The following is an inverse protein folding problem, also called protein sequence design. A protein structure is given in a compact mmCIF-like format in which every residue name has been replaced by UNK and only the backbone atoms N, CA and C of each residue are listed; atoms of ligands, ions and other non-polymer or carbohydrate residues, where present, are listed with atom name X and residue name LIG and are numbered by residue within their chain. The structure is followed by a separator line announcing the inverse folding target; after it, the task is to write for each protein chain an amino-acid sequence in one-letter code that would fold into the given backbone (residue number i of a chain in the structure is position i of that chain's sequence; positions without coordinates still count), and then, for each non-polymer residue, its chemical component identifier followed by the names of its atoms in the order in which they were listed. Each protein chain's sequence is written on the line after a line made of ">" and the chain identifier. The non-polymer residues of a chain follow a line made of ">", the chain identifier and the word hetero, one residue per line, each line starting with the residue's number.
data_IF_224573435644
#
_entry.id   IF_224573435644
#
_cell.length_a   1.000
_cell.length_b   1.000
_cell.length_c   1.000
_cell.angle_alpha   90.00
_cell.angle_beta   90.00
_cell.angle_gamma   90.00
#
_symmetry.space_group_name_H-M   'P 1'
#
loop_
_entity.id
_entity.type
_entity.pdbx_description
1 polymer ?
#
# COMPACT_ATOMS: atom_id res chain seq x y z
N UNK A 1 -16.33 -14.68 -2.68
CA UNK A 1 -16.29 -13.25 -2.09
C UNK A 1 -17.74 -13.38 -1.14
N UNK A 2 -17.93 -14.40 -0.51
CA UNK A 2 -19.10 -14.63 0.46
C UNK A 2 -18.33 -14.93 1.84
N UNK A 3 -17.09 -15.11 2.14
CA UNK A 3 -16.22 -15.38 3.04
C UNK A 3 -16.64 -14.21 4.08
N UNK A 4 -17.00 -14.09 5.50
CA UNK A 4 -16.97 -12.90 6.27
C UNK A 4 -15.56 -12.46 6.95
N UNK A 5 -14.66 -13.28 6.92
CA UNK A 5 -12.84 -12.80 6.97
C UNK A 5 -12.39 -11.95 5.94
N UNK A 6 -13.47 -11.92 4.67
CA UNK A 6 -12.52 -10.92 3.22
C UNK A 6 -12.34 -9.42 4.43
N UNK A 7 -11.13 -9.17 4.08
CA UNK A 7 -10.71 -7.59 4.22
C UNK A 7 -11.59 -6.91 2.97
N UNK A 8 -11.13 -7.54 1.91
CA UNK A 8 -11.42 -6.59 0.11
C UNK A 8 -12.04 -8.05 -0.55
N UNK A 9 -12.95 -7.19 -1.26
CA UNK A 9 -13.19 -8.79 -2.31
C UNK A 9 -12.22 -9.04 -3.19
N UNK A 10 -11.97 -10.39 -3.66
CA UNK A 10 -11.06 -10.96 -4.12
C UNK A 10 -10.68 -10.39 -5.81
N UNK A 11 -9.84 -9.90 -5.96
CA UNK A 11 -8.75 -9.01 -6.85
C UNK A 11 -8.67 -9.89 -7.46
N UNK A 12 -9.17 -10.13 -9.02
CA UNK A 12 -9.12 -11.01 -9.83
C UNK A 12 -8.34 -9.67 -11.36
N UNK A 13 -8.23 -8.63 -11.20
CA UNK A 13 -7.56 -8.19 -11.98
C UNK A 13 -5.71 -7.56 -11.48
N UNK A 14 -4.89 -7.93 -12.64
CA UNK A 14 -3.70 -7.52 -11.84
C UNK A 14 -3.20 -6.58 -11.95
N UNK A 15 -4.20 -5.57 -12.40
CA UNK A 15 -3.53 -3.56 -12.53
C UNK A 15 -4.19 -3.46 -11.12
N UNK A 16 -5.36 -3.82 -10.42
CA UNK A 16 -5.63 -3.73 -9.28
C UNK A 16 -5.10 -4.30 -8.14
N UNK A 17 -4.36 -5.58 -8.26
CA UNK A 17 -3.71 -6.28 -7.18
C UNK A 17 -2.37 -5.17 -6.74
N UNK A 18 -2.24 -4.35 -7.47
CA UNK A 18 -0.89 -3.40 -6.84
C UNK A 18 -1.56 -2.20 -5.73
N UNK A 19 -2.63 -2.19 -5.84
CA UNK A 19 -3.55 -1.07 -5.12
C UNK A 19 -3.69 -2.31 -3.77
N UNK A 20 -4.16 -3.39 -4.31
CA UNK A 20 -4.09 -4.02 -2.78
C UNK A 20 -2.48 -4.32 -1.92
N UNK A 21 -1.61 -4.25 -2.80
CA UNK A 21 -0.79 -5.03 -2.36
C UNK A 21 0.15 -3.56 -1.49
N UNK A 22 0.22 -2.29 -2.25
CA UNK A 22 0.23 -0.88 -1.49
C UNK A 22 -1.00 -0.64 -0.18
N UNK A 23 -2.28 -0.97 -0.34
CA UNK A 23 -3.05 -0.61 1.28
C UNK A 23 -2.39 -1.50 2.14
N UNK A 24 -2.19 -3.49 1.78
CA UNK A 24 -1.25 -4.37 2.78
C UNK A 24 -0.15 -3.73 3.53
N UNK A 25 0.89 -2.67 2.71
CA UNK A 25 1.87 -2.00 3.13
C UNK A 25 1.52 -1.02 3.81
N UNK A 26 0.55 0.06 3.92
CA UNK A 26 -0.21 1.03 4.37
C UNK A 26 -1.06 0.96 5.83
N UNK A 27 -1.15 -0.51 5.72
CA UNK A 27 -1.81 -1.10 7.18
C UNK A 27 -1.15 -1.83 8.50
N UNK A 28 0.20 -1.79 7.13
CA UNK A 28 1.40 -2.59 8.20
C UNK A 28 2.33 -1.10 8.69
N UNK A 29 2.13 -0.41 8.13
CA UNK A 29 2.46 0.84 8.65
C UNK A 29 1.85 1.97 9.60
N UNK A 30 0.49 1.80 9.57
CA UNK A 30 -0.26 2.26 10.50
C UNK A 30 -0.37 1.49 11.72
N UNK A 31 -0.67 0.16 11.61
CA UNK A 31 0.05 -0.90 12.89
C UNK A 31 1.33 -0.54 13.58
N UNK A 32 2.58 0.00 12.91
CA UNK A 32 3.71 0.26 13.62
C UNK A 32 3.44 1.49 14.15
N UNK A 33 2.68 2.49 13.96
CA UNK A 33 2.07 3.45 14.60
C UNK A 33 1.87 3.69 15.71
N UNK A 34 0.01 3.01 15.47
CA UNK A 34 -0.13 2.24 16.87
C UNK A 34 0.71 1.60 17.99
N UNK A 35 1.74 0.31 17.41
CA UNK A 35 2.26 -0.10 18.35
C UNK A 35 3.42 1.12 18.94
N UNK A 36 4.00 2.03 18.38
CA UNK A 36 4.82 3.11 19.03
C UNK A 36 4.21 3.99 20.10
N UNK A 37 2.80 4.31 19.46
CA UNK A 37 1.72 5.16 20.79
C UNK A 37 1.38 3.90 21.85
N UNK A 38 1.35 3.08 21.69
CA UNK A 38 0.66 2.16 22.66
C UNK A 38 2.18 1.65 23.52
N UNK A 39 3.08 1.69 23.34
CA UNK A 39 4.74 1.18 23.76
C UNK A 39 4.89 -0.30 23.64
N UNK A 40 4.25 -1.35 22.47
CA UNK A 40 4.35 -2.74 22.50
C UNK A 40 5.31 -2.94 21.09
N UNK A 41 5.53 -4.33 21.32
CA UNK A 41 6.88 -4.63 20.15
C UNK A 41 6.04 -5.09 19.41
N UNK A 42 4.73 -5.74 19.17
CA UNK A 42 3.76 -6.29 17.91
C UNK A 42 2.44 -7.09 18.84
N UNK A 43 2.21 -7.44 17.81
CA UNK A 43 0.10 -7.79 17.24
C UNK A 43 0.29 -8.41 18.65
N UNK A 44 0.86 -9.70 19.09
CA UNK A 44 0.55 -10.26 20.31
C UNK A 44 0.50 -9.60 21.53
N UNK A 45 1.85 -8.44 21.87
CA UNK A 45 1.73 -7.79 23.22
C UNK A 45 0.40 -7.02 22.80
N UNK A 46 -0.02 -5.90 21.76
CA UNK A 46 -0.53 -5.68 21.39
C UNK A 46 -2.00 -6.07 21.88
N UNK A 47 -2.81 -7.18 21.38
CA UNK A 47 -3.61 -7.95 21.81
C UNK A 47 -3.86 -8.29 23.51
N UNK A 48 -2.43 -8.20 23.93
CA UNK A 48 -2.48 -8.86 25.41
C UNK A 48 -2.12 -7.79 26.52
N UNK A 49 -2.53 -6.54 25.77
CA UNK A 49 -2.33 -5.39 26.92
C UNK A 49 -3.79 -5.26 27.70
N UNK A 50 -3.23 -4.93 28.91
CA UNK A 50 -4.49 -4.52 29.96
C UNK A 50 -4.83 -3.54 29.94
N UNK A 51 -6.40 -2.78 29.84
CA UNK A 51 -6.91 -2.03 29.76
C UNK A 51 -6.89 -1.24 30.77
N UNK A 52 -6.98 -1.11 31.88
CA UNK A 52 -6.87 -1.04 33.51
C UNK A 52 -6.44 0.24 33.51
N UNK A 53 -5.40 0.55 32.62
CA UNK A 53 -4.90 2.60 32.44
C UNK A 53 -5.72 3.05 31.97
N UNK A 54 -6.41 4.11 33.06
CA UNK A 54 -7.22 5.37 32.12
C UNK A 54 -6.40 5.66 31.15
N UNK A 55 -6.55 6.47 29.76
CA UNK A 55 -5.72 7.36 29.52
C UNK A 55 -4.86 8.33 30.50
N UNK A 56 -3.63 8.11 30.28
CA UNK A 56 -2.56 8.79 31.08
C UNK A 56 -3.08 10.44 30.66
N UNK A 57 -3.43 11.39 32.15
CA UNK A 57 -3.76 12.39 31.86
C UNK A 57 -2.61 13.20 30.86
N UNK A 58 -2.51 13.82 30.21
CA UNK A 58 -1.11 14.72 29.66
C UNK A 58 -0.75 15.24 30.66
N UNK A 59 0.88 14.52 30.70
CA UNK A 59 1.36 15.14 31.93
C UNK A 59 1.55 16.83 31.74
N UNK A 60 1.52 17.71 32.50
CA UNK A 60 1.79 19.01 32.24
C UNK A 60 2.86 19.34 31.84
N UNK A 61 3.09 19.53 30.51
CA UNK A 61 3.70 20.10 29.66
C UNK A 61 5.03 20.93 31.11
N UNK A 62 5.94 20.82 31.86
CA UNK A 62 6.66 21.31 32.52
C UNK A 62 7.07 22.40 31.64
N UNK A 63 6.79 24.02 31.52
CA UNK A 63 7.27 25.32 30.67
C UNK A 63 8.65 25.49 31.53
N UNK A 64 9.35 25.23 30.94
CA UNK A 64 10.79 25.09 31.49
C UNK A 64 11.29 27.04 31.47
N UNK A 65 10.37 27.69 31.67
CA UNK A 65 10.47 29.30 31.86
C UNK A 65 9.52 29.94 32.60
N UNK A 66 9.50 29.35 34.39
CA UNK A 66 9.34 30.13 34.89
C UNK A 66 10.78 30.52 36.18
N UNK A 67 11.05 31.85 35.23
CA UNK A 67 12.64 32.46 35.45
C UNK A 67 12.17 33.71 35.59
N UNK A 68 12.25 34.50 37.10
CA UNK A 68 11.88 35.45 37.32
C UNK A 68 12.49 36.83 36.52
N UNK A 69 11.87 37.97 36.28
CA UNK A 69 11.68 39.19 35.53
C UNK A 69 13.24 39.55 36.08
N UNK A 70 14.93 39.43 35.49
CA UNK A 70 15.64 40.07 35.25
C UNK A 70 15.93 41.69 34.33
N UNK A 71 15.89 42.78 34.77
CA UNK A 71 15.27 43.61 33.39
C UNK A 71 17.05 43.30 32.59
N UNK A 72 17.57 43.29 31.34
CA UNK A 72 18.29 44.28 30.37
C UNK A 72 17.96 44.17 29.20
N UNK A 73 17.76 45.27 28.76
CA UNK A 73 17.34 45.69 27.19
C UNK A 73 18.22 45.06 26.32
N UNK A 74 17.38 44.90 25.26
CA UNK A 74 17.71 44.00 23.89
C UNK A 74 17.92 42.90 23.17
N UNK A 75 16.42 43.34 22.06
CA UNK A 75 16.35 42.57 20.83
C UNK A 75 15.07 41.75 20.90
N UNK A 76 13.94 42.07 20.79
CA UNK A 76 12.25 41.87 20.70
C UNK A 76 13.05 41.33 18.69
N UNK A 77 13.51 40.17 18.86
CA UNK A 77 13.17 39.35 17.78
C UNK A 77 11.56 38.75 17.75
N UNK A 78 10.12 39.75 17.30
CA UNK A 78 9.37 38.93 17.23
C UNK A 78 9.21 37.50 16.16
N UNK A 79 8.76 36.76 16.74
CA UNK A 79 9.08 35.28 16.42
C UNK A 79 7.46 35.51 16.33
N UNK A 80 7.00 35.60 15.01
CA UNK A 80 6.09 35.57 13.64
C UNK A 80 5.59 34.10 13.57
N UNK A 81 4.39 33.93 14.01
CA UNK A 81 3.95 32.42 13.62
C UNK A 81 3.77 30.78 14.01
N UNK A 82 3.00 30.78 14.92
CA UNK A 82 2.87 28.91 15.23
C UNK A 82 3.05 28.63 14.07
N UNK A 83 4.22 28.09 14.25
CA UNK A 83 4.62 26.47 13.33
C UNK A 83 3.78 25.64 14.07
N UNK A 84 2.27 25.41 13.21
CA UNK A 84 1.32 24.60 13.26
C UNK A 84 1.93 23.18 13.12
N UNK A 85 2.74 22.50 13.67
CA UNK A 85 3.57 20.91 13.48
C UNK A 85 1.94 20.28 13.03
N UNK A 86 1.47 19.90 12.20
CA UNK A 86 0.65 19.11 11.63
C UNK A 86 0.28 17.76 12.64
N UNK A 87 -0.59 18.16 13.47
CA UNK A 87 -1.14 17.25 14.45
C UNK A 87 -1.24 16.03 13.73
N UNK A 88 -0.53 14.98 13.94
CA UNK A 88 -0.45 13.50 13.68
C UNK A 88 -2.03 12.97 13.69
N UNK A 89 -2.85 12.90 12.67
CA UNK A 89 -4.10 12.53 12.47
C UNK A 89 -4.78 11.76 13.59
N UNK A 90 -5.39 11.82 14.04
CA UNK A 90 -5.80 10.63 15.31
C UNK A 90 -6.06 9.38 14.72
N UNK A 91 -4.83 8.56 15.19
CA UNK A 91 -5.29 7.31 14.85
C UNK A 91 -6.21 7.01 15.89
N UNK A 92 -6.90 6.09 15.19
CA UNK A 92 -8.39 5.25 16.39
C UNK A 92 -7.24 4.19 16.57
N UNK A 93 -7.08 3.87 17.88
CA UNK A 93 -6.42 3.04 18.40
C UNK A 93 -7.79 1.70 18.95
N UNK A 94 -7.34 0.53 18.16
CA UNK A 94 -8.75 -0.30 18.38
C UNK A 94 -8.50 -1.23 19.37
N UNK A 95 -9.44 -2.02 20.16
CA UNK A 95 -9.11 -2.86 20.64
C UNK A 95 -8.11 -3.98 20.82
N UNK A 96 -8.20 -4.45 19.80
CA UNK A 96 -8.31 -5.32 19.20
C UNK A 96 -7.49 -5.50 17.49
N UNK A 97 -5.58 -6.07 17.19
CA UNK A 97 -5.76 -5.98 16.05
C UNK A 97 -6.01 -7.68 15.26
N UNK A 98 -6.75 -8.00 14.39
CA UNK A 98 -6.50 -9.52 13.92
C UNK A 98 -5.54 -9.46 12.58
N UNK A 99 -4.99 -10.93 12.62
CA UNK A 99 -4.03 -10.93 11.90
C UNK A 99 -4.86 -10.79 10.16
N UNK A 100 -3.76 -10.66 9.30
CA UNK A 100 -3.90 -10.53 8.27
C UNK A 100 -3.12 -12.04 7.22
N UNK A 101 -3.94 -12.33 6.48
CA UNK A 101 -3.10 -13.00 5.49
C UNK A 101 -3.65 -12.88 4.48
N UNK A 102 -2.20 -12.30 3.26
CA UNK A 102 -2.52 -11.91 2.07
C UNK A 102 -1.91 -13.47 1.31
N UNK A 103 -3.16 -13.62 0.63
CA UNK A 103 -3.02 -15.36 -0.95
C UNK A 103 -2.62 -14.39 -1.92
N UNK A 104 -1.51 -14.99 -2.60
CA UNK A 104 -1.59 -14.57 -3.96
C UNK A 104 -1.36 -16.41 -4.72
N UNK A 105 -2.67 -16.02 -5.62
CA UNK A 105 -2.64 -17.70 -6.28
C UNK A 105 -1.83 -17.88 -7.11
N UNK A 106 -1.61 -17.28 -7.93
CA UNK A 106 -0.88 -17.36 -9.06
C UNK A 106 0.30 -15.76 -8.96
N UNK A 107 1.58 -16.19 -8.63
CA UNK A 107 2.39 -15.01 -8.76
C UNK A 107 2.88 -14.65 -10.32
N UNK A 108 2.87 -15.66 -10.87
CA UNK A 108 3.50 -15.30 -12.52
C UNK A 108 3.24 -14.32 -13.28
N UNK A 109 1.71 -14.25 -12.93
CA UNK A 109 0.66 -13.10 -13.88
C UNK A 109 0.66 -11.72 -13.03
N UNK A 110 1.29 -11.56 -12.14
CA UNK A 110 1.31 -10.30 -11.85
C UNK A 110 3.21 -9.81 -12.08
N UNK A 111 4.25 -10.94 -11.81
CA UNK A 111 5.16 -10.84 -12.44
C UNK A 111 5.05 -9.97 -13.95
N UNK A 112 4.24 -10.93 -14.67
CA UNK A 112 4.29 -10.10 -16.43
C UNK A 112 3.57 -9.03 -16.18
N UNK A 113 2.93 -8.73 -15.71
CA UNK A 113 2.11 -7.20 -15.72
C UNK A 113 3.28 -5.76 -14.51
N UNK A 114 3.71 -6.14 -13.66
CA UNK A 114 4.53 -5.35 -13.12
C UNK A 114 5.53 -6.05 -12.42
N UNK A 115 6.24 -6.49 -12.43
CA UNK A 115 7.67 -7.41 -12.00
C UNK A 115 7.95 -6.63 -10.95
N UNK A 116 8.71 -5.34 -11.27
CA UNK A 116 9.16 -4.17 -9.89
C UNK A 116 8.36 -4.04 -9.03
N UNK A 117 7.13 -3.12 -8.92
CA UNK A 117 5.93 -3.38 -8.05
C UNK A 117 5.45 -4.28 -7.23
N UNK A 118 5.60 -5.50 -7.71
CA UNK A 118 5.19 -6.48 -7.22
C UNK A 118 6.11 -6.76 -6.24
N UNK A 119 7.32 -6.83 -6.82
CA UNK A 119 8.68 -7.57 -6.04
C UNK A 119 8.89 -6.69 -4.87
N UNK A 120 9.45 -5.59 -5.52
CA UNK A 120 8.89 -4.62 -3.90
C UNK A 120 8.42 -4.58 -3.16
N UNK A 121 6.97 -4.24 -3.50
CA UNK A 121 5.85 -5.22 -2.29
C UNK A 121 5.61 -6.09 -1.03
N UNK A 122 5.77 -7.26 -2.32
CA UNK A 122 5.91 -8.42 -1.36
C UNK A 122 7.67 -8.95 -0.54
N UNK A 123 8.14 -8.25 -1.03
CA UNK A 123 9.77 -7.76 -0.21
C UNK A 123 9.50 -7.36 0.91
N UNK A 124 8.82 -6.39 0.89
CA UNK A 124 8.48 -5.10 2.12
C UNK A 124 7.64 -5.59 3.47
N UNK A 125 6.88 -6.24 2.74
CA UNK A 125 5.64 -6.95 3.17
C UNK A 125 6.28 -7.98 4.31
N UNK A 126 7.06 -8.90 3.57
CA UNK A 126 7.80 -9.97 4.13
C UNK A 126 8.75 -9.62 5.16
N UNK A 127 9.57 -8.33 4.71
CA UNK A 127 11.09 -8.08 5.82
C UNK A 127 10.14 -7.54 6.98
N UNK A 128 9.07 -7.50 6.93
CA UNK A 128 8.81 -6.14 8.41
C UNK A 128 7.44 -6.75 8.60
N UNK A 129 6.56 -7.53 7.82
CA UNK A 129 5.01 -7.39 8.29
C UNK A 129 5.06 -8.31 9.59
N UNK A 130 5.96 -9.08 9.88
CA UNK A 130 5.73 -9.96 11.19
C UNK A 130 5.23 -9.57 12.21
N UNK A 131 5.50 -8.78 12.83
CA UNK A 131 5.17 -8.18 13.98
C UNK A 131 4.06 -7.41 14.00
N UNK A 132 3.65 -6.66 12.43
CA UNK A 132 2.39 -6.24 12.54
C UNK A 132 1.20 -7.60 12.56
N UNK A 133 1.58 -8.49 12.57
CA UNK A 133 0.69 -10.13 12.06
C UNK A 133 0.25 -10.11 11.16
N UNK A 134 0.83 -9.72 9.83
CA UNK A 134 0.73 -9.83 8.49
C UNK A 134 1.32 -11.15 7.80
N UNK A 135 0.62 -11.92 6.94
CA UNK A 135 1.44 -13.17 7.00
C UNK A 135 1.24 -13.12 5.26
N UNK A 136 2.16 -13.94 4.59
CA UNK A 136 1.79 -14.20 3.23
C UNK A 136 2.10 -15.18 2.55
N UNK A 137 1.22 -15.95 1.58
CA UNK A 137 0.76 -16.97 1.16
C UNK A 137 1.30 -16.87 -0.43
N UNK A 138 2.28 -17.35 -0.84
CA UNK A 138 3.07 -16.82 -2.81
C UNK A 138 2.52 -18.26 -3.46
N UNK A 139 2.02 -18.48 -4.24
CA UNK A 139 1.74 -19.56 -5.02
C UNK A 139 2.28 -19.74 -6.39
N UNK A 140 2.92 -20.22 -7.09
CA UNK A 140 2.68 -19.93 -8.37
C UNK A 140 2.68 -21.86 -9.66
N UNK A 141 2.25 -21.53 -10.33
CA UNK A 141 2.14 -23.01 -11.25
C UNK A 141 3.53 -22.72 -12.45
N UNK A 142 3.52 -22.24 -12.47
CA UNK A 142 5.23 -21.80 -13.04
C UNK A 142 6.68 -21.17 -12.43
N UNK A 143 7.08 -22.42 -11.95
CA UNK A 143 8.68 -21.89 -11.62
C UNK A 143 9.99 -21.79 -12.14
N UNK A 144 9.67 -20.17 -12.56
CA UNK A 144 10.35 -19.64 -13.17
C UNK A 144 11.85 -18.54 -12.52
N UNK A 145 13.08 -18.75 -12.57
CA UNK A 145 13.78 -17.13 -12.13
C UNK A 145 13.16 -15.99 -12.06
N UNK A 146 12.58 -15.85 -13.03
CA UNK A 146 11.41 -14.22 -13.27
C UNK A 146 10.57 -14.29 -12.49
N UNK A 147 10.35 -15.58 -11.98
CA UNK A 147 8.86 -15.16 -11.38
C UNK A 147 9.40 -15.04 -10.02
N UNK A 148 9.86 -16.64 -9.35
CA UNK A 148 10.84 -16.88 -8.25
C UNK A 148 11.94 -16.40 -7.97
N UNK A 149 12.20 -15.01 -7.80
CA UNK A 149 13.57 -14.15 -7.78
C UNK A 149 14.33 -14.06 -6.73
N UNK A 150 15.24 -13.81 -6.97
CA UNK A 150 16.16 -13.95 -5.85
C UNK A 150 15.75 -13.32 -4.58
N UNK A 151 15.15 -11.99 -4.68
CA UNK A 151 14.55 -10.90 -3.83
C UNK A 151 13.44 -11.94 -2.69
N UNK A 152 12.47 -12.47 -3.86
CA UNK A 152 11.54 -13.04 -3.67
C UNK A 152 12.34 -14.34 -2.10
N UNK A 153 12.77 -15.21 -2.71
CA UNK A 153 13.01 -16.29 -2.11
C UNK A 153 14.33 -15.64 -0.72
N UNK A 154 14.54 -14.98 -0.66
CA UNK A 154 15.57 -13.87 0.42
C UNK A 154 14.65 -13.61 1.73
N UNK A 155 13.08 -13.27 1.12
CA UNK A 155 12.40 -12.79 2.05
C UNK A 155 11.32 -13.66 2.52
N UNK A 156 10.96 -14.98 1.88
CA UNK A 156 9.88 -16.09 1.68
C UNK A 156 11.12 -17.24 2.42
N UNK A 157 11.83 -17.40 3.35
CA UNK A 157 12.53 -19.19 3.78
C UNK A 157 11.42 -19.90 4.07
N UNK A 158 10.46 -20.24 4.11
CA UNK A 158 9.75 -20.91 3.91
C UNK A 158 9.00 -21.42 2.67
N UNK A 159 9.19 -22.95 2.33
CA UNK A 159 8.81 -23.29 0.93
C UNK A 159 8.62 -24.70 0.44
N UNK A 160 7.47 -24.87 -0.35
CA UNK A 160 7.19 -26.02 -0.33
C UNK A 160 7.04 -26.20 -1.91
N UNK A 161 7.25 -27.37 -2.52
CA UNK A 161 7.64 -27.78 -3.65
C UNK A 161 6.21 -28.99 -3.82
N UNK A 162 5.71 -29.09 -4.91
CA UNK A 162 5.10 -30.40 -5.33
C UNK A 162 5.56 -30.92 -6.47
N UNK A 163 4.78 -31.86 -7.07
CA UNK A 163 6.17 -31.90 -8.43
C UNK A 163 6.14 -31.23 -9.53
N UNK A 164 7.41 -31.26 -9.52
CA UNK A 164 7.45 -30.43 -11.15
C UNK A 164 8.19 -31.42 -12.03
N UNK A 165 8.02 -30.68 -13.66
CA UNK A 165 8.20 -31.06 -14.58
C UNK A 165 10.10 -31.45 -14.43
N UNK A 166 10.92 -30.46 -14.22
CA UNK A 166 12.21 -30.84 -14.05
C UNK A 166 12.96 -30.34 -12.91
N UNK A 167 14.11 -31.31 -12.98
CA UNK A 167 15.56 -30.84 -12.14
C UNK A 167 15.71 -28.95 -11.37
N UNK A 168 15.84 -28.60 -12.43
CA UNK A 168 15.88 -26.76 -12.75
C UNK A 168 14.31 -25.89 -11.84
N UNK A 169 13.26 -26.62 -12.38
CA UNK A 169 12.29 -26.31 -11.19
C UNK A 169 12.73 -26.69 -10.11
N UNK A 170 12.63 -27.76 -9.57
CA UNK A 170 12.92 -28.02 -8.37
C UNK A 170 13.93 -27.02 -7.74
N UNK A 171 15.13 -26.96 -8.27
CA UNK A 171 16.29 -26.08 -7.77
C UNK A 171 15.79 -24.41 -7.91
N UNK A 172 14.89 -23.85 -8.91
CA UNK A 172 14.19 -22.57 -8.78
C UNK A 172 13.07 -22.28 -7.34
N UNK A 173 12.62 -23.09 -7.22
CA UNK A 173 11.83 -23.49 -5.73
C UNK A 173 12.68 -23.59 -4.42
N UNK A 174 13.86 -24.76 -4.09
CA UNK A 174 13.90 -25.21 -3.16
C UNK A 174 15.48 -25.20 -2.89
N UNK A 175 16.47 -23.95 -3.75
CA UNK A 175 18.07 -24.23 -4.13
C UNK A 175 18.39 -25.97 -4.24
N UNK A 176 17.49 -26.60 -4.30
CA UNK A 176 17.79 -28.22 -4.36
C UNK A 176 17.60 -29.01 -5.74
N UNK A 177 17.72 -30.48 -5.82
CA UNK A 177 16.75 -30.80 -6.28
C UNK A 177 16.07 -32.25 -5.78
N UNK A 178 14.83 -32.26 -6.12
CA UNK A 178 13.96 -33.73 -5.83
C UNK A 178 12.45 -33.46 -5.82
N UNK A 179 12.39 -32.40 -6.23
CA UNK A 179 10.93 -32.30 -6.06
C UNK A 179 10.52 -33.18 -7.84
N UNK A 180 11.29 -32.99 -8.83
CA UNK A 180 10.72 -33.82 -9.88
C UNK A 180 10.83 -35.38 -9.47
N UNK A 181 11.30 -36.04 -8.60
CA UNK A 181 10.81 -37.19 -7.97
C UNK A 181 9.32 -37.52 -7.45
N UNK A 182 8.66 -36.61 -7.11
CA UNK A 182 7.53 -36.53 -6.33
C UNK A 182 6.67 -37.63 -6.88
N UNK A 183 5.51 -37.90 -6.40
CA UNK A 183 4.39 -38.57 -6.78
C UNK A 183 3.76 -37.87 -7.45
N UNK A 184 3.18 -36.67 -7.08
CA UNK A 184 1.98 -35.89 -7.43
C UNK A 184 1.03 -36.13 -6.30
N UNK A 185 -0.43 -36.06 -6.34
CA UNK A 185 -1.33 -35.63 -5.30
C UNK A 185 -0.91 -35.23 -4.44
N UNK A 186 -0.81 -34.32 -4.09
CA UNK A 186 -0.20 -33.83 -2.68
C UNK A 186 1.33 -34.42 -1.94
N UNK A 187 2.20 -35.23 -2.72
CA UNK A 187 3.15 -35.32 -2.20
C UNK A 187 4.32 -34.14 -2.24
N UNK A 188 5.06 -33.93 -1.37
CA UNK A 188 5.31 -32.43 -1.15
C UNK A 188 7.12 -32.60 -0.39
N UNK A 189 7.65 -31.61 -0.82
CA UNK A 189 8.81 -31.20 -0.20
C UNK A 189 8.64 -30.19 0.29
N UNK A 190 9.16 -29.95 1.92
CA UNK A 190 8.19 -28.94 2.85
C UNK A 190 9.75 -28.22 3.12
N UNK A 191 10.46 -27.32 3.13
CA UNK A 191 11.43 -26.73 3.90
C UNK A 191 11.00 -25.35 5.12
N UNK A 192 11.28 -25.46 5.98
CA UNK A 192 11.29 -24.85 7.16
C UNK A 192 11.84 -23.88 7.01
N UNK A 193 11.94 -22.84 7.58
CA UNK A 193 13.08 -21.56 8.03
C UNK A 193 13.94 -22.42 8.95
N UNK A 194 14.96 -22.04 8.06
CA UNK A 194 16.73 -22.39 8.88
C UNK A 194 16.76 -23.88 8.92
N UNK A 195 16.05 -24.59 7.97
CA UNK A 195 16.19 -25.93 7.71
C UNK A 195 17.28 -26.20 6.69
N UNK A 196 18.39 -26.95 7.10
CA UNK A 196 19.49 -27.28 5.77
C UNK A 196 18.93 -28.38 4.85
N UNK A 197 17.59 -28.94 4.98
CA UNK A 197 17.39 -30.07 3.87
C UNK A 197 15.77 -29.80 4.37
N UNK A 198 15.27 -29.79 3.05
CA UNK A 198 13.52 -29.98 2.70
C UNK A 198 13.33 -31.57 3.54
N UNK A 199 12.38 -31.69 3.84
CA UNK A 199 11.37 -32.45 4.65
C UNK A 199 10.62 -33.08 3.36
N UNK A 200 10.43 -34.73 3.04
CA UNK A 200 9.10 -34.98 2.46
C UNK A 200 7.75 -35.03 3.02
N UNK A 201 6.45 -34.64 2.72
CA UNK A 201 5.63 -34.74 3.64
C UNK A 201 4.35 -35.39 2.61
N UNK A 202 3.34 -35.66 2.87
CA UNK A 202 1.92 -35.64 1.83
C UNK A 202 0.71 -35.23 2.46
N UNK A 203 0.59 -34.37 1.78
CA UNK A 203 -1.01 -33.40 1.67
C UNK A 203 -2.05 -34.24 1.77
N UNK A 204 -3.02 -33.45 2.05
CA UNK A 204 -4.56 -34.59 2.07
C UNK A 204 -5.14 -34.04 0.92
N UNK A 205 -6.17 -35.23 0.46
CA UNK A 205 -6.73 -35.01 -0.62
C UNK A 205 -8.03 -34.07 -0.25
N UNK A 206 -8.38 -32.91 -0.69
CA UNK A 206 -9.15 -32.11 -0.35
C UNK A 206 -10.48 -31.97 -1.36
N UNK A 207 -11.78 -32.40 -1.64
CA UNK A 207 -12.73 -32.52 -2.28
C UNK A 207 -13.09 -30.77 -2.81
N UNK A 208 -14.14 -30.76 -3.81
CA UNK A 208 -14.78 -29.76 -4.37
C UNK A 208 -16.23 -29.71 -2.97
N UNK A 209 -16.44 -30.74 -3.32
CA UNK A 209 -17.99 -31.00 -1.69
C UNK A 209 -17.49 -30.72 -0.56
N UNK A 210 -16.03 -30.71 -0.22
CA UNK A 210 -15.59 -30.53 1.37
C UNK A 210 -14.97 -29.07 1.11
N UNK A 211 -14.52 -28.79 0.50
CA UNK A 211 -14.55 -27.35 0.19
C UNK A 211 -15.99 -26.30 0.48
N UNK A 212 -16.90 -26.87 -0.36
CA UNK A 212 -18.32 -26.55 -0.70
C UNK A 212 -19.10 -26.01 0.66
N UNK A 213 -19.04 -27.04 1.61
CA UNK A 213 -19.20 -27.85 2.92
C UNK A 213 -18.55 -26.80 3.89
N UNK A 214 -17.28 -26.58 4.39
CA UNK A 214 -16.42 -25.91 4.49
C UNK A 214 -17.16 -24.03 4.43
N UNK A 215 -17.32 -23.64 3.03
CA UNK A 215 -17.24 -22.59 3.01
C UNK A 215 -19.04 -22.18 3.65
N UNK A 216 -20.09 -22.86 2.85
CA UNK A 216 -21.64 -22.84 3.67
C UNK A 216 -21.38 -22.79 5.07
N UNK A 217 -20.37 -23.58 5.88
CA UNK A 217 -20.47 -23.37 7.14
C UNK A 217 -20.22 -21.85 7.68
N UNK A 218 -19.25 -21.66 6.94
CA UNK A 218 -18.50 -20.07 7.60
C UNK A 218 -19.03 -18.67 6.92
N UNK A 219 -20.08 -19.27 5.72
CA UNK A 219 -21.12 -18.12 5.27
C UNK A 219 -22.19 -18.08 6.19
N UNK A 220 -22.75 -18.69 6.64
CA UNK A 220 -23.41 -18.89 7.94
C UNK A 220 -23.37 -18.21 8.96
N UNK A 221 -22.04 -17.80 9.04
CA UNK A 221 -21.53 -17.07 10.30
C UNK A 221 -21.41 -15.63 10.12
N UNK A 222 -21.62 -15.20 8.85
CA UNK A 222 -21.84 -13.54 9.11
C UNK A 222 -21.65 -13.49 7.56
N UNK A 223 -21.91 -12.21 7.32
CA UNK A 223 -21.18 -11.24 6.29
C UNK A 223 -19.76 -10.87 5.71
N UNK A 224 -19.25 -10.64 4.92
CA UNK A 224 -17.91 -10.15 4.64
C UNK A 224 -18.25 -8.59 4.79
N UNK A 225 -17.28 -8.16 5.96
CA UNK A 225 -16.76 -6.65 5.80
C UNK A 225 -15.98 -5.66 5.50
N UNK A 226 -16.60 -5.35 4.25
CA UNK A 226 -15.25 -4.87 3.36
C UNK A 226 -14.39 -3.87 3.88
N UNK A 227 -13.47 -3.24 3.94
CA UNK A 227 -13.04 -2.33 4.23
C UNK A 227 -12.97 -1.30 3.34
N UNK A 228 -14.03 -0.06 3.56
CA UNK A 228 -14.40 0.83 3.05
C UNK A 228 -13.23 1.58 1.86
N UNK A 229 -12.04 2.08 2.68
CA UNK A 229 -11.50 2.59 1.72
C UNK A 229 -10.85 1.96 1.04
N UNK A 230 -10.28 1.01 0.72
CA UNK A 230 -9.71 0.19 -0.56
C UNK A 230 -11.01 -0.52 -1.80
N UNK A 231 -12.02 -0.66 -0.94
CA UNK A 231 -13.15 -0.99 -1.54
C UNK A 231 -13.65 0.40 -2.82
N UNK A 232 -13.31 1.61 -2.43
CA UNK A 232 -13.43 3.09 -3.01
C UNK A 232 -12.37 2.68 -4.03
N UNK A 233 -11.23 2.49 -3.81
CA UNK A 233 -10.12 2.73 -4.75
C UNK A 233 -10.23 1.37 -5.56
N UNK A 234 -10.39 0.29 -5.36
CA UNK A 234 -10.67 -0.87 -5.84
C UNK A 234 -11.64 -0.39 -7.31
N UNK A 235 -12.86 0.26 -6.79
CA UNK A 235 -13.80 -0.43 -7.56
C UNK A 235 -14.03 1.20 -8.55
N UNK A 236 -13.02 2.04 -8.50
CA UNK A 236 -12.73 3.03 -9.43
C UNK A 236 -12.08 2.49 -10.54
N UNK A 237 -12.42 2.42 -12.12
CA UNK A 237 -11.99 2.11 -13.28
C UNK A 237 -10.48 2.53 -13.16
N UNK A 238 -9.90 1.53 -13.43
CA UNK A 238 -8.40 1.72 -13.28
C UNK A 238 -7.69 2.67 -14.92
N UNK A 239 -7.73 3.82 -14.59
CA UNK A 239 -7.69 5.32 -15.43
C UNK A 239 -5.99 4.05 -15.70
N UNK A 240 -5.63 4.32 -17.35
CA UNK A 240 -4.75 3.26 -18.02
C UNK A 240 -3.62 4.55 -17.90
N UNK A 241 -2.37 4.28 -16.43
CA UNK A 241 -1.37 5.04 -17.15
C UNK A 241 -1.43 6.38 -16.16
N UNK A 242 -1.27 6.00 -14.55
CA UNK A 242 -0.15 6.75 -13.61
C UNK A 242 -0.09 5.54 -12.47
N UNK A 243 1.11 5.43 -11.57
CA UNK A 243 0.71 4.81 -10.50
C UNK A 243 1.83 6.00 -10.28
N UNK A 244 1.04 6.68 -9.47
CA UNK A 244 1.56 8.18 -8.51
C UNK A 244 1.70 7.22 -7.23
N UNK A 245 3.06 7.45 -6.51
CA UNK A 245 3.71 6.96 -5.81
C UNK A 245 2.65 8.05 -3.97
N UNK A 246 2.44 7.99 -3.49
CA UNK A 246 1.82 8.80 -2.18
C UNK A 246 2.96 10.15 -2.02
N UNK A 247 3.98 9.95 -2.38
CA UNK A 247 4.71 11.13 -2.27
C UNK A 247 4.77 12.05 -3.37
N UNK A 248 4.13 11.30 -4.53
CA UNK A 248 4.01 12.22 -5.87
C UNK A 248 2.56 12.76 -5.41
N UNK A 249 1.62 12.81 -4.82
CA UNK A 249 0.19 13.10 -4.47
C UNK A 249 0.53 14.50 -3.72
N UNK A 250 1.96 14.38 -2.84
CA UNK A 250 1.93 15.99 -1.88
C UNK A 250 2.57 16.78 -3.15
N UNK A 251 3.01 16.58 -3.60
CA UNK A 251 3.67 17.04 -4.98
C UNK A 251 3.20 17.67 -5.88
N UNK A 252 2.39 16.71 -6.14
CA UNK A 252 0.61 17.21 -7.28
C UNK A 252 0.12 18.31 -6.69
N UNK A 253 -0.17 18.03 -5.13
CA UNK A 253 -0.25 19.37 -4.44
C UNK A 253 0.07 20.35 -4.46
N UNK A 254 1.52 20.61 -3.97
CA UNK A 254 2.67 21.27 -4.38
C UNK A 254 3.12 22.18 -5.82
N UNK A 255 2.34 21.38 -7.17
CA UNK A 255 2.42 21.71 -8.04
C UNK A 255 1.01 22.36 -8.26
N UNK A 256 -0.14 21.99 -8.08
CA UNK A 256 -1.32 23.01 -8.33
C UNK A 256 -1.01 24.31 -7.21
N UNK A 257 -0.37 24.55 -6.59
CA UNK A 257 -0.23 25.53 -5.50
C UNK A 257 0.38 26.41 -6.06
N UNK A 258 1.59 26.12 -6.56
CA UNK A 258 2.50 26.73 -8.07
C UNK A 258 2.21 27.13 -8.99
N UNK A 259 1.24 26.49 -9.85
CA UNK A 259 0.25 27.18 -10.74
C UNK A 259 -0.54 27.88 -10.63
N UNK A 260 -1.14 27.57 -9.64
CA UNK A 260 -2.56 29.05 -8.72
C UNK A 260 -1.72 30.25 -8.67
N UNK A 261 0.01 29.80 -7.65
CA UNK A 261 0.21 31.46 -7.55
C UNK A 261 0.88 31.89 -8.44
N UNK A 262 1.17 31.37 -10.24
CA UNK A 262 2.03 32.11 -10.86
C UNK A 262 0.88 31.90 -12.21
N UNK A 263 -0.20 31.43 -12.15
CA UNK A 263 -1.43 31.52 -13.28
C UNK A 263 -0.88 31.09 -14.09
N UNK A 264 0.52 30.10 -14.49
CA UNK A 264 1.10 29.47 -15.35
C UNK A 264 1.40 28.14 -15.41
N UNK A 265 0.73 27.17 -16.30
CA UNK A 265 1.33 25.69 -16.13
C UNK A 265 2.06 25.38 -16.99
N UNK A 266 3.43 25.33 -16.48
CA UNK A 266 4.73 25.26 -17.16
C UNK A 266 5.53 24.22 -16.76
N UNK A 267 5.96 23.09 -17.68
CA UNK A 267 6.68 22.24 -17.07
C UNK A 267 8.44 22.91 -16.38
N UNK A 268 8.91 23.76 -17.43
CA UNK A 268 10.31 24.67 -16.60
C UNK A 268 9.49 25.58 -15.39
N UNK A 269 8.75 25.76 -14.99
CA UNK A 269 8.22 26.18 -14.14
C UNK A 269 8.45 25.46 -13.16
N UNK A 270 7.44 24.59 -13.21
CA UNK A 270 7.64 23.61 -11.69
C UNK A 270 8.98 22.65 -11.44
N UNK A 271 10.05 22.69 -12.56
CA UNK A 271 11.13 22.03 -12.45
C UNK A 271 11.97 23.11 -11.49
N UNK A 272 11.67 24.35 -11.94
CA UNK A 272 12.54 25.59 -11.21
C UNK A 272 12.19 26.06 -9.70
N UNK A 273 10.69 25.76 -9.54
CA UNK A 273 9.92 25.98 -8.35
C UNK A 273 10.26 24.87 -7.37
N UNK A 274 10.05 23.40 -7.68
CA UNK A 274 10.05 22.07 -7.36
C UNK A 274 11.51 21.65 -6.98
N UNK A 275 12.40 22.15 -7.51
CA UNK A 275 13.94 21.64 -8.06
C UNK A 275 13.40 19.94 -8.86
N UNK A 276 12.57 19.47 -9.47
CA UNK A 276 12.40 18.67 -9.88
C UNK A 276 13.17 18.16 -11.59
N UNK A 277 13.19 17.04 -11.47
CA UNK A 277 13.81 16.46 -13.27
C UNK A 277 12.95 16.99 -13.94
N UNK A 278 13.41 16.82 -15.26
CA UNK A 278 12.47 17.71 -16.44
C UNK A 278 11.11 16.26 -16.53
N UNK A 279 11.68 14.77 -16.68
CA UNK A 279 11.12 13.57 -16.81
C UNK A 279 9.95 13.66 -15.77
N UNK A 280 10.27 14.31 -13.84
CA UNK A 280 9.24 14.17 -13.07
C UNK A 280 7.97 15.05 -13.37
N UNK A 281 8.68 16.19 -13.84
CA UNK A 281 7.91 17.66 -13.53
C UNK A 281 7.07 17.13 -15.27
N UNK A 282 7.51 16.51 -15.98
CA UNK A 282 6.39 16.44 -17.21
C UNK A 282 5.72 15.01 -16.80
N UNK A 283 5.61 14.16 -16.15
CA UNK A 283 4.52 13.53 -15.63
C UNK A 283 3.74 13.87 -14.77
N UNK A 284 3.88 14.52 -13.97
CA UNK A 284 2.88 15.83 -12.76
C UNK A 284 1.88 16.50 -13.99
N UNK A 285 2.79 17.01 -14.99
CA UNK A 285 1.86 17.98 -15.75
C UNK A 285 1.35 16.94 -16.75
N UNK A 286 1.18 15.96 -17.02
CA UNK A 286 0.05 15.07 -17.89
C UNK A 286 -0.83 13.96 -16.61
N UNK A 287 -0.32 14.21 -15.57
CA UNK A 287 -1.21 13.73 -14.40
C UNK A 287 -2.28 14.86 -14.15
N UNK A 288 -1.74 16.14 -14.00
CA UNK A 288 -2.84 17.81 -14.30
C UNK A 288 -3.83 17.65 -15.41
N UNK A 289 -3.14 16.92 -16.34
CA UNK A 289 -4.20 16.95 -17.53
C UNK A 289 -4.84 16.39 -17.65
N UNK A 290 -4.91 14.54 -17.18
CA UNK A 290 -5.71 13.64 -16.79
C UNK A 290 -6.93 13.81 -15.39
N UNK A 291 -6.12 14.73 -14.80
CA UNK A 291 -7.26 15.30 -13.52
C UNK A 291 -8.09 16.21 -13.83
N UNK A 292 -7.93 16.86 -15.43
CA UNK A 292 -8.47 17.98 -15.88
C UNK A 292 -8.36 19.46 -15.20
N UNK A 293 -6.82 19.83 -14.46
CA UNK A 293 -6.54 21.17 -14.04
C UNK A 293 -6.12 21.82 -14.86
N UNK A 294 -5.45 21.27 -16.14
CA UNK A 294 -4.79 21.67 -17.36
C UNK A 294 -5.59 21.26 -18.83
N UNK A 295 -5.38 22.14 -19.63
CA UNK A 295 -5.47 21.35 -20.95
C UNK A 295 -4.07 21.05 -21.02
N UNK A 296 -4.60 20.12 -22.47
CA UNK A 296 -3.23 19.33 -23.03
C UNK A 296 -2.18 20.52 -23.80
N UNK A 297 -1.25 19.17 -23.87
CA UNK A 297 0.60 20.30 -23.97
C UNK A 297 0.06 21.11 -26.02
N UNK A 298 0.65 22.17 -25.82
CA UNK A 298 0.61 23.20 -27.23
C UNK A 298 2.03 23.70 -27.37
N UNK A 299 2.92 22.49 -27.66
CA UNK A 299 4.04 22.85 -28.46
C UNK A 299 4.47 23.26 -26.66
N UNK A 300 5.32 24.54 -26.94
CA UNK A 300 6.13 25.14 -25.90
C UNK A 300 6.14 26.37 -25.15
N UNK A 301 4.39 26.66 -24.99
CA UNK A 301 2.95 27.37 -24.69
C UNK A 301 3.03 26.41 -23.05
N UNK A 302 3.19 27.41 -22.07
CA UNK A 302 2.77 26.96 -21.24
C UNK A 302 0.83 26.97 -21.05
N UNK A 303 0.78 25.36 -20.52
CA UNK A 303 -0.44 24.76 -20.83
C UNK A 303 -1.88 25.73 -20.38
N UNK A 304 -3.26 25.58 -20.48
CA UNK A 304 -4.32 26.33 -20.20
C UNK A 304 -4.58 25.43 -18.71
N UNK A 305 -5.48 26.79 -18.17
CA UNK A 305 -5.58 26.19 -16.72
C UNK A 305 -7.36 26.15 -17.34
N UNK A 306 -7.88 24.95 -16.72
CA UNK A 306 -8.76 24.64 -16.59
C UNK A 306 -10.22 24.70 -15.83
N UNK A 307 -9.50 25.07 -14.56
CA UNK A 307 -10.35 24.94 -13.25
C UNK A 307 -10.34 25.95 -12.69
N UNK A 308 -11.02 26.58 -11.84
CA UNK A 308 -11.16 28.21 -11.41
C UNK A 308 -10.05 27.86 -10.01
N UNK A 309 -8.89 28.07 -9.94
CA UNK A 309 -8.06 27.97 -8.87
C UNK A 309 -8.64 28.82 -7.97
N UNK A 310 -8.99 29.87 -7.81
CA UNK A 310 -8.74 31.14 -6.88
C UNK A 310 -10.21 30.62 -6.18
N UNK A 311 -11.07 30.01 -6.15
CA UNK A 311 -12.47 30.24 -5.05
C UNK A 311 -13.15 30.77 -4.84
N UNK A 312 -13.49 31.79 -5.57
CA UNK A 312 -14.31 33.50 -6.02
C UNK A 312 -15.30 32.83 -6.59
N UNK A 313 -16.47 32.98 -5.95
CA UNK A 313 -17.32 33.60 -6.26
C UNK A 313 -18.09 33.31 -7.29
N UNK A 314 -19.46 32.81 -7.47
CA UNK A 314 -20.75 32.72 -8.61
C UNK A 314 -21.02 34.17 -8.98
N UNK A 315 -20.70 34.29 -10.49
CA UNK A 315 -21.57 35.72 -11.28
C UNK A 315 -21.79 34.85 -12.78
N UNK A 316 -22.90 34.96 -13.26
CA UNK A 316 -23.87 34.20 -14.17
C UNK A 316 -23.48 35.30 -14.93
N UNK A 317 -22.97 34.31 -16.38
CA UNK A 317 -23.84 34.49 -17.64
C UNK A 317 -23.66 33.14 -18.63
N UNK A 318 -25.00 32.51 -18.46
CA UNK A 318 -25.68 32.18 -19.59
C UNK A 318 -24.97 32.22 -21.30
N UNK A 319 -26.03 31.12 -21.45
CA UNK A 319 -25.62 30.65 -23.20
C UNK A 319 -25.04 30.53 -23.70
N UNK A 320 -25.34 29.29 -24.48
CA UNK A 320 -26.47 28.43 -25.30
C UNK A 320 -26.67 27.22 -25.39
N UNK A 321 -27.76 26.63 -25.57
CA UNK A 321 -28.20 25.30 -26.01
C UNK A 321 -27.68 25.07 -27.93
N UNK A 322 -27.48 23.63 -27.52
CA UNK A 322 -27.68 23.04 -28.98
C UNK A 322 -27.75 21.65 -28.30
N UNK A 323 -28.81 20.85 -28.58
CA UNK A 323 -29.84 19.55 -29.23
C UNK A 323 -28.52 19.31 -30.25
N UNK A 324 -28.84 18.16 -30.33
CA UNK A 324 -28.93 17.08 -31.57
C UNK A 324 -28.07 16.10 -31.97
N UNK A 325 -29.50 15.31 -31.86
CA UNK A 325 -29.43 13.84 -32.50
C UNK A 325 -28.58 13.30 -31.82
#
# INVERSE_FOLDING_TARGET
>A
NTLPHLAMPVVTDPKKVILALRWVVSEMEKRYKIFAKENVKNIQSFNKRRRDKPPAEPEPQMTLFDGERGSSEGFAVEIDEEIVVPRDEEIEIPDRLSYIVVVIDELADLMLTAPAEVENAIARITQMARAAGIHCIVATQRPSVKVITGVIKANIPSRIAFQVASKIDSRVILDEMGAEKLLGKGDMLYQPPGAPKPTRAQGPLVTDEEVQQIVSFITGQGKPKFEVDITQQLSKPALAGSAVSGEDEDLIQQCIEVIRSEQKASVSKLQRRLRLGYTRAARIMDELEDRGIVGPAQGHEPREILIDLDGGGADGRGQGVAELV
#
